data_IF_568473386883
#
_entry.id   IF_568473386883
#
_cell.length_a   1.000
_cell.length_b   1.000
_cell.length_c   1.000
_cell.angle_alpha   90.00
_cell.angle_beta   90.00
_cell.angle_gamma   90.00
#
_symmetry.space_group_name_H-M   'P 1'
#
loop_
_entity.id
_entity.type
_entity.pdbx_description
1 polymer ?
#
# COMPACT_ATOMS: atom_id res chain seq x y z
N UNK A 1 12.91 7.22 3.19
CA UNK A 1 12.34 6.28 3.76
C UNK A 1 11.56 5.53 2.41
N UNK A 2 11.08 6.27 1.09
CA UNK A 2 10.89 5.93 0.32
C UNK A 2 11.84 5.49 -0.90
N UNK A 3 12.83 5.73 -0.89
CA UNK A 3 14.36 5.22 -1.45
C UNK A 3 14.51 3.41 -1.21
N UNK A 4 14.63 3.70 -0.33
CA UNK A 4 14.69 2.36 1.42
C UNK A 4 13.11 1.19 0.76
N UNK A 5 12.74 2.01 0.74
CA UNK A 5 11.26 0.74 0.62
C UNK A 5 11.48 0.29 -0.71
N UNK A 6 11.71 1.30 -2.03
CA UNK A 6 11.50 0.93 -3.77
C UNK A 6 12.60 -0.20 -3.58
N UNK A 7 14.26 0.06 -2.73
CA UNK A 7 14.99 -0.64 -3.01
C UNK A 7 14.48 -1.98 -2.62
N UNK A 8 13.75 -2.30 -1.32
CA UNK A 8 13.07 -3.88 -0.81
C UNK A 8 12.41 -4.37 -1.49
N UNK A 9 11.04 -3.58 -2.14
CA UNK A 9 10.29 -3.60 -3.08
C UNK A 9 11.35 -5.01 -4.39
N UNK A 10 11.95 -4.03 -4.88
CA UNK A 10 12.76 -4.66 -6.04
C UNK A 10 13.69 -5.71 -5.52
N UNK A 11 13.64 -6.10 -4.26
CA UNK A 11 14.71 -7.01 -3.86
C UNK A 11 13.84 -8.02 -3.13
N UNK A 12 12.27 -8.10 -2.97
CA UNK A 12 11.44 -8.74 -2.80
C UNK A 12 11.97 -9.22 -0.99
N UNK A 13 12.00 -7.57 -0.47
CA UNK A 13 12.19 -7.71 1.17
C UNK A 13 11.71 -7.15 1.82
N UNK A 14 10.45 -7.39 1.62
CA UNK A 14 9.46 -6.27 2.29
C UNK A 14 7.97 -6.99 2.35
N UNK A 15 7.27 -7.19 3.44
CA UNK A 15 5.69 -7.49 3.24
C UNK A 15 5.18 -6.16 3.78
N UNK A 16 4.57 -5.15 2.77
CA UNK A 16 3.38 -4.14 2.39
C UNK A 16 2.36 -4.37 2.61
N UNK A 17 2.11 -3.73 4.01
CA UNK A 17 0.65 -3.65 4.33
C UNK A 17 -0.04 -2.14 3.91
N UNK A 18 -0.79 -1.83 3.09
CA UNK A 18 -1.84 -0.59 3.22
C UNK A 18 -2.89 -0.17 4.27
N UNK A 19 -3.01 0.62 4.74
CA UNK A 19 -4.28 0.25 6.17
C UNK A 19 -4.96 1.00 5.86
N UNK A 20 -5.54 1.60 4.84
CA UNK A 20 -6.21 2.50 4.44
C UNK A 20 -7.70 1.97 4.06
N UNK A 21 -8.92 2.89 3.27
CA UNK A 21 -9.76 2.04 2.98
C UNK A 21 -9.92 1.46 2.05
N UNK A 22 -10.71 0.56 1.45
CA UNK A 22 -11.05 -0.37 0.50
C UNK A 22 -10.96 0.41 -1.58
N UNK A 23 -11.58 1.80 -0.72
CA UNK A 23 -11.47 2.46 -2.33
C UNK A 23 -10.71 3.01 -2.18
N UNK A 24 -9.92 3.59 -1.29
CA UNK A 24 -8.46 3.93 -1.57
C UNK A 24 -7.48 2.98 -2.51
N UNK A 25 -7.45 2.12 -1.53
CA UNK A 25 -6.60 0.82 -2.38
C UNK A 25 -6.98 0.56 -3.81
N UNK A 26 -8.56 0.69 -4.27
CA UNK A 26 -8.61 0.47 -5.58
C UNK A 26 -8.25 1.82 -6.54
N UNK A 27 -8.33 2.95 -5.99
CA UNK A 27 -7.98 3.91 -6.10
C UNK A 27 -6.69 4.29 -6.86
N UNK A 28 -5.46 4.09 -5.71
CA UNK A 28 -4.16 3.61 -6.33
C UNK A 28 -4.14 2.68 -5.17
N UNK A 29 -2.48 2.30 -5.30
CA UNK A 29 -1.92 1.84 -3.96
C UNK A 29 -0.41 1.22 -4.70
N UNK A 30 0.57 1.07 -3.70
CA UNK A 30 2.08 1.02 -4.02
C UNK A 30 1.50 -0.96 -4.25
N UNK A 31 2.47 -1.16 -5.20
CA UNK A 31 2.19 -2.39 -6.02
C UNK A 31 2.75 -3.64 -5.10
N UNK A 32 2.21 -4.67 -5.21
CA UNK A 32 2.98 -5.60 -3.72
C UNK A 32 2.40 -5.55 -2.62
N UNK A 33 1.38 -4.32 -2.07
CA UNK A 33 0.77 -4.29 -0.77
C UNK A 33 -0.57 -5.24 -0.80
N UNK A 34 -0.31 -5.59 0.72
CA UNK A 34 -1.49 -6.14 0.89
C UNK A 34 -2.57 -5.24 1.71
N UNK A 35 -4.12 -5.30 1.64
CA UNK A 35 -4.70 -4.70 2.08
C UNK A 35 -5.39 -5.06 3.52
N UNK A 36 -5.17 -4.14 4.66
CA UNK A 36 -5.52 -4.56 5.97
C UNK A 36 -6.12 -3.13 6.71
N UNK A 37 -7.15 -2.82 6.25
CA UNK A 37 -7.82 -1.57 6.67
C UNK A 37 -7.15 -1.53 8.18
N UNK A 38 -7.21 -0.27 8.68
CA UNK A 38 -6.44 0.24 9.83
C UNK A 38 -7.93 -0.87 11.29
N UNK A 39 -9.02 -0.22 10.85
CA UNK A 39 -10.29 -0.88 11.58
C UNK A 39 -9.84 -2.53 12.14
N UNK A 40 -9.43 -3.08 10.73
CA UNK A 40 -10.08 -4.84 11.30
C UNK A 40 -7.86 -5.74 11.19
N UNK A 41 -7.41 -4.55 11.21
CA UNK A 41 -6.01 -5.05 11.37
C UNK A 41 -5.23 -5.59 12.66
N UNK A 42 -4.59 -6.84 12.84
CA UNK A 42 -4.38 -7.53 13.49
C UNK A 42 -3.36 -8.47 13.13
N UNK A 43 -2.29 -8.76 13.99
CA UNK A 43 -1.16 -9.75 14.33
C UNK A 43 -1.49 -10.43 13.50
N UNK A 44 -2.84 -11.58 13.80
CA UNK A 44 -2.79 -13.06 12.83
C UNK A 44 -3.20 -12.76 11.35
N UNK A 45 -3.35 -11.79 10.60
CA UNK A 45 -4.00 -11.88 9.48
C UNK A 45 -2.58 -10.84 8.44
N UNK A 46 -1.69 -10.56 9.00
CA UNK A 46 -0.52 -9.89 8.85
C UNK A 46 0.31 -11.33 7.09
N UNK A 47 0.30 -10.55 6.04
CA UNK A 47 1.01 -10.95 4.97
C UNK A 47 2.21 -12.03 5.84
N UNK A 48 2.72 -13.00 5.58
CA UNK A 48 3.93 -13.66 5.64
C UNK A 48 5.61 -12.40 5.71
N UNK A 49 5.86 -12.60 6.93
CA UNK A 49 7.07 -11.39 7.14
C UNK A 49 8.66 -11.88 7.70
N UNK A 50 7.99 -13.05 7.76
CA UNK A 50 9.80 -14.03 8.25
C UNK A 50 10.45 -13.53 7.14
N UNK A 51 11.63 -12.94 7.97
CA UNK A 51 12.97 -12.21 6.68
C UNK A 51 12.80 -11.15 6.05
N UNK A 52 11.53 -10.90 6.34
CA UNK A 52 11.10 -9.51 5.54
C UNK A 52 11.20 -8.22 6.37
N UNK A 53 11.06 -7.02 5.87
CA UNK A 53 10.68 -5.86 6.63
C UNK A 53 9.42 -5.55 6.73
N UNK A 54 8.74 -5.14 7.45
CA UNK A 54 7.04 -5.12 7.74
C UNK A 54 7.30 -3.64 7.45
N UNK A 55 6.58 -3.31 6.65
CA UNK A 55 6.05 -1.89 6.09
C UNK A 55 4.84 -1.17 6.49
N UNK A 56 4.36 -0.51 6.90
CA UNK A 56 2.65 0.07 6.84
C UNK A 56 2.57 1.43 6.30
N UNK A 57 1.57 1.20 5.86
CA UNK A 57 1.41 2.82 5.04
C UNK A 57 -0.15 3.06 4.93
N UNK A 58 -0.04 4.61 5.08
CA UNK A 58 -1.66 5.07 4.78
C UNK A 58 -1.22 6.18 3.98
N UNK A 59 -2.00 7.13 3.79
CA UNK A 59 -2.18 8.34 2.96
C UNK A 59 -1.03 9.02 3.30
N UNK A 60 -1.15 9.59 4.32
CA UNK A 60 0.05 10.37 4.88
C UNK A 60 0.82 10.26 6.01
N UNK A 61 0.35 9.06 6.77
CA UNK A 61 1.22 9.12 7.82
C UNK A 61 0.49 8.56 9.25
N UNK A 62 -0.42 9.17 9.20
CA UNK A 62 -1.71 9.31 10.67
C UNK A 62 -2.38 7.37 10.82
N UNK A 63 -2.64 7.30 10.09
CA UNK A 63 -3.19 6.09 10.48
C UNK A 63 -2.11 4.62 10.45
N UNK A 64 -1.33 4.73 9.45
CA UNK A 64 -0.56 4.07 9.84
C UNK A 64 0.75 4.04 11.29
N UNK A 65 1.07 4.93 11.61
CA UNK A 65 1.53 5.27 12.97
C UNK A 65 0.32 4.81 14.01
N UNK A 66 -0.91 4.59 13.67
CA UNK A 66 -1.96 4.14 14.46
C UNK A 66 -1.97 2.67 14.64
N UNK A 67 -2.21 1.76 13.26
CA UNK A 67 -2.17 0.81 12.84
C UNK A 67 -0.21 -0.14 13.67
N UNK A 68 0.79 0.70 13.21
CA UNK A 68 1.61 0.25 14.14
C UNK A 68 1.83 0.32 15.62
N UNK A 69 0.80 1.00 16.46
CA UNK A 69 0.80 1.30 17.44
C UNK A 69 -0.16 -0.38 18.17
N UNK A 70 -1.32 -0.14 17.27
CA UNK A 70 -1.93 -1.36 17.56
C UNK A 70 -1.02 -3.07 17.76
N UNK A 71 -0.31 -3.10 16.42
CA UNK A 71 0.17 -4.47 16.18
C UNK A 71 1.00 -4.49 17.42
N UNK A 72 2.25 -3.15 17.79
CA UNK A 72 3.37 -3.51 19.14
C UNK A 72 2.26 -3.80 20.39
N UNK A 73 1.02 -3.03 20.16
CA UNK A 73 0.53 -3.65 22.20
C UNK A 73 -0.11 -5.06 21.47
N UNK A 74 0.04 -5.64 20.67
CA UNK A 74 -0.21 -7.33 20.54
C UNK A 74 0.89 -7.94 20.51
N UNK A 75 1.95 -7.42 19.89
CA UNK A 75 3.21 -8.06 19.95
C UNK A 75 4.16 -7.12 20.05
N UNK A 76 4.81 -6.69 21.50
CA UNK A 76 5.97 -5.55 21.44
C UNK A 76 7.09 -5.77 20.55
N UNK A 77 7.55 -7.15 20.10
CA UNK A 77 8.95 -7.67 19.37
C UNK A 77 8.73 -7.54 18.10
N UNK A 78 7.64 -6.78 17.72
CA UNK A 78 7.68 -6.76 16.02
C UNK A 78 8.87 -5.15 15.78
N UNK A 79 9.36 -5.91 14.59
CA UNK A 79 9.80 -4.31 14.24
C UNK A 79 8.80 -4.44 12.81
N UNK A 80 8.74 -2.19 13.10
CA UNK A 80 7.64 -2.22 12.07
C UNK A 80 8.33 -1.01 11.88
N UNK A 81 7.77 -0.99 10.16
CA UNK A 81 8.33 0.85 10.28
C UNK A 81 6.81 0.95 9.04
N UNK A 82 6.75 2.67 9.36
CA UNK A 82 5.36 3.33 8.87
C UNK A 82 6.33 4.27 7.64
N UNK A 83 5.60 4.38 6.82
CA UNK A 83 6.30 4.93 5.90
C UNK A 83 5.55 6.40 5.72
N UNK A 84 6.96 7.50 6.11
CA UNK A 84 6.65 8.54 5.95
C UNK A 84 6.29 9.44 4.87
N UNK A 85 5.09 9.85 5.22
CA UNK A 85 4.18 10.81 4.46
C UNK A 85 3.35 9.78 3.23
N UNK A 86 3.16 8.28 4.25
CA UNK A 86 2.32 7.94 3.24
C UNK A 86 2.30 7.85 1.97
N UNK A 87 1.56 7.16 1.12
CA UNK A 87 1.55 7.23 -0.40
C UNK A 87 1.62 8.37 -1.00
N UNK A 88 1.55 9.26 -0.46
CA UNK A 88 1.44 10.58 -0.73
C UNK A 88 2.46 11.11 -1.23
N UNK A 89 3.71 10.98 -0.34
CA UNK A 89 5.34 11.30 -0.61
C UNK A 89 5.69 10.43 -1.31
N UNK A 90 5.08 8.87 -1.76
CA UNK A 90 5.30 8.21 -2.55
C UNK A 90 5.56 8.33 -3.61
N UNK A 91 3.96 9.04 -4.25
CA UNK A 91 3.48 9.79 -5.51
C UNK A 91 4.20 10.73 -6.24
N UNK A 92 4.66 12.21 -5.13
CA UNK A 92 5.61 13.05 -5.82
C UNK A 92 6.48 12.62 -5.56
N UNK A 93 7.35 11.60 -5.03
CA UNK A 93 8.61 10.78 -5.61
C UNK A 93 8.54 10.13 -6.80
N UNK A 94 7.53 10.60 -7.26
CA UNK A 94 7.54 9.64 -8.78
C UNK A 94 7.45 7.78 -8.83
N UNK A 95 7.92 7.22 -8.04
CA UNK A 95 7.58 6.10 -7.66
C UNK A 95 6.11 4.96 -7.90
N UNK A 96 6.11 3.83 -8.38
CA UNK A 96 5.78 2.86 -9.19
C UNK A 96 4.46 3.29 -8.16
N UNK A 97 3.23 2.92 -9.13
CA UNK A 97 2.08 2.89 -8.21
C UNK A 97 1.22 1.46 -9.11
N UNK A 98 0.36 0.77 -8.43
CA UNK A 98 -0.82 0.18 -8.90
C UNK A 98 -1.75 0.67 -9.17
N UNK A 99 -2.80 1.39 -9.84
CA UNK A 99 -3.73 1.85 -10.23
C UNK A 99 -5.05 1.19 -10.89
N UNK A 100 -6.35 1.03 -9.97
CA UNK A 100 -7.52 0.13 -10.04
C UNK A 100 -7.69 0.15 -11.87
N UNK A 101 -7.63 -0.99 -12.10
CA UNK A 101 -7.25 -1.37 -14.02
C UNK A 101 -8.96 -1.39 -14.14
N UNK A 102 -9.25 -0.73 -14.08
CA UNK A 102 -9.72 -0.08 -14.77
C UNK A 102 -9.45 -0.23 -15.66
N UNK A 103 -8.83 0.26 -15.50
CA UNK A 103 -8.01 0.34 -16.05
C UNK A 103 -7.84 0.47 -17.06
N UNK A 104 -8.40 1.11 -17.26
CA UNK A 104 -8.70 1.59 -17.76
C UNK A 104 -8.44 2.05 -18.46
N UNK A 105 -9.16 2.18 -19.08
CA UNK A 105 -9.10 2.20 -19.50
C UNK A 105 -8.85 3.00 -20.35
N UNK A 106 -9.18 2.63 -20.36
CA UNK A 106 -9.20 3.49 -21.01
C UNK A 106 -9.41 4.01 -22.06
N UNK A 107 -9.97 4.84 -21.94
CA UNK A 107 -9.58 4.61 -22.52
C UNK A 107 -9.92 5.13 -23.07
N UNK A 108 -10.46 5.24 -22.94
CA UNK A 108 -10.25 5.36 -23.65
C UNK A 108 -9.94 5.58 -24.13
N UNK A 109 -10.17 5.53 -24.05
CA UNK A 109 -9.55 5.16 -24.51
C UNK A 109 -10.18 4.99 -24.60
N UNK A 110 -10.48 4.70 -24.03
CA UNK A 110 -10.98 4.97 -24.71
C UNK A 110 -11.23 4.22 -24.62
N UNK A 111 -11.48 4.16 -24.58
CA UNK A 111 -11.92 4.22 -24.77
C UNK A 111 -12.47 4.27 -24.46
N UNK A 112 -12.62 3.50 -24.43
CA UNK A 112 -13.00 3.84 -24.64
C UNK A 112 -13.29 3.10 -24.66
N UNK A 113 -13.66 2.87 -25.30
CA UNK A 113 -13.69 2.84 -25.23
C UNK A 113 -13.92 2.19 -24.82
N UNK A 114 -14.51 2.19 -24.63
CA UNK A 114 -14.75 2.16 -25.01
C UNK A 114 -14.83 1.86 -24.52
N UNK A 115 -15.21 1.37 -25.11
CA UNK A 115 -15.94 1.32 -25.42
C UNK A 115 -16.10 1.29 -25.11
N UNK A 116 -16.28 1.15 -25.45
CA UNK A 116 -16.52 1.84 -26.13
C UNK A 116 -16.55 1.23 -26.03
N UNK A 117 -17.06 1.01 -26.44
CA UNK A 117 -17.05 1.32 -26.77
C UNK A 117 -16.72 1.20 -26.67
N UNK A 118 -17.05 0.88 -26.63
CA UNK A 118 -17.24 1.12 -27.64
C UNK A 118 -16.68 0.79 -27.35
N UNK A 119 -17.36 1.18 -27.10
CA UNK A 119 -17.12 1.87 -27.74
C UNK A 119 -16.69 1.88 -27.78
#
# INVERSE_FOLDING_TARGET
MQKTLNDWLEQKKVALVDVREPSEFASESISGATLLPLGSIKKAILPPHADKNLVIYCRKGGRGASACKKLLAEDPSLTLYNLEGGIESWMKEGLPLQRSGRKVLPLDRQVQLIIGLLV
#
